data_IF_251520862884
#
_entry.id   IF_251520862884
#
_cell.length_a   1.000
_cell.length_b   1.000
_cell.length_c   1.000
_cell.angle_alpha   90.00
_cell.angle_beta   90.00
_cell.angle_gamma   90.00
#
_symmetry.space_group_name_H-M   'P 1'
#
loop_
_entity.id
_entity.type
_entity.pdbx_description
1 polymer ?
#
# COMPACT_ATOMS: atom_id res chain seq x y z
N UNK A 1 4.13 1.60 -12.77
CA UNK A 1 5.07 0.48 -12.63
C UNK A 1 6.00 0.41 -13.16
N UNK A 2 7.25 -0.21 -12.42
CA UNK A 2 8.42 -0.60 -12.99
C UNK A 2 8.74 -2.00 -12.57
N UNK A 3 9.30 -2.67 -13.34
CA UNK A 3 9.51 -4.01 -12.70
C UNK A 3 10.17 -4.30 -11.09
N UNK A 4 10.66 -3.60 -10.64
CA UNK A 4 10.86 -4.10 -9.13
C UNK A 4 9.47 -3.60 -8.12
N UNK A 5 8.72 -2.54 -8.93
CA UNK A 5 6.93 -2.84 -8.06
C UNK A 5 6.18 -3.96 -8.41
N UNK A 6 6.55 -4.45 -9.75
CA UNK A 6 5.73 -5.59 -10.19
C UNK A 6 6.38 -6.87 -9.37
N UNK A 7 7.43 -7.08 -9.13
CA UNK A 7 7.91 -8.00 -8.24
C UNK A 7 7.81 -8.55 -6.60
N UNK A 8 7.33 -6.78 -6.28
CA UNK A 8 6.59 -6.69 -4.79
C UNK A 8 5.68 -6.64 -4.91
N UNK A 9 4.48 -6.10 -5.74
CA UNK A 9 3.03 -6.45 -5.68
C UNK A 9 2.89 -8.03 -5.84
N UNK A 10 3.23 -8.86 -6.42
CA UNK A 10 3.36 -9.92 -6.42
C UNK A 10 3.81 -11.25 -5.04
N UNK A 11 4.74 -10.66 -4.67
CA UNK A 11 4.95 -10.94 -3.26
C UNK A 11 3.61 -11.12 -1.83
N UNK A 12 3.17 -9.42 -2.04
CA UNK A 12 2.20 -8.70 -1.66
C UNK A 12 0.71 -9.75 -1.94
N UNK A 13 0.81 -10.25 -3.02
CA UNK A 13 -0.70 -10.88 -3.36
C UNK A 13 -0.45 -12.62 -3.47
N UNK A 14 0.95 -13.02 -3.23
CA UNK A 14 1.43 -14.11 -2.91
C UNK A 14 0.22 -14.71 -1.81
N UNK A 15 -0.75 -15.94 -2.14
CA UNK A 15 -1.85 -16.52 -1.55
C UNK A 15 -3.02 -15.48 -0.58
N UNK A 16 -3.01 -14.26 -1.53
CA UNK A 16 -4.28 -13.60 -1.62
C UNK A 16 -5.37 -13.57 -2.69
N UNK A 17 -6.45 -12.92 -2.72
CA UNK A 17 -7.81 -12.68 -3.56
C UNK A 17 -7.28 -12.00 -4.40
N UNK A 18 -7.90 -11.85 -5.59
CA UNK A 18 -7.32 -10.88 -6.62
C UNK A 18 -8.30 -9.18 -6.29
N UNK A 19 -9.37 -9.82 -5.35
CA UNK A 19 -10.13 -8.40 -5.06
C UNK A 19 -9.54 -7.27 -4.29
N UNK A 20 -8.26 -7.03 -4.59
CA UNK A 20 -7.16 -6.00 -3.29
C UNK A 20 -5.93 -5.75 -4.63
N UNK A 21 -6.44 -6.24 -6.01
CA UNK A 21 -5.12 -5.79 -6.94
C UNK A 21 -4.67 -4.28 -6.91
N UNK A 22 -5.19 -3.29 -7.02
CA UNK A 22 -5.30 -2.01 -7.20
C UNK A 22 -4.30 -1.22 -5.96
N UNK A 23 -4.76 -1.56 -4.88
CA UNK A 23 -4.35 -1.20 -3.58
C UNK A 23 -2.81 -1.93 -3.22
N UNK A 24 -2.56 -2.85 -3.70
CA UNK A 24 -1.15 -4.00 -3.50
C UNK A 24 -0.18 -3.07 -4.62
N UNK A 25 -1.11 -2.90 -5.52
CA UNK A 25 0.04 -2.30 -6.29
C UNK A 25 0.90 -0.92 -5.67
N UNK A 26 -0.31 0.13 -5.55
CA UNK A 26 0.09 1.03 -4.83
C UNK A 26 1.10 0.88 -3.11
N UNK A 27 0.27 -0.25 -2.41
CA UNK A 27 1.60 -0.20 -1.53
C UNK A 27 2.86 -0.92 -1.61
N UNK A 28 3.17 -1.42 -2.86
CA UNK A 28 4.01 -2.29 -3.57
C UNK A 28 5.26 -1.13 -4.37
N UNK A 29 4.42 0.08 -4.77
CA UNK A 29 5.21 1.21 -5.18
C UNK A 29 6.03 2.11 -4.33
N UNK A 30 4.99 1.96 -2.98
CA UNK A 30 5.33 2.93 -1.63
C UNK A 30 6.45 1.84 -1.19
N UNK A 31 6.36 0.59 -0.97
CA UNK A 31 7.89 -0.20 -0.37
C UNK A 31 8.96 0.13 -0.82
N UNK A 32 8.89 -0.13 -2.77
CA UNK A 32 10.00 -0.14 -3.37
C UNK A 32 10.56 1.17 -2.94
N UNK A 33 9.68 2.18 -3.11
CA UNK A 33 10.31 3.55 -3.37
C UNK A 33 10.83 3.95 -1.80
N UNK A 34 9.98 3.26 -0.53
CA UNK A 34 10.38 4.42 0.82
C UNK A 34 9.34 5.18 1.21
N UNK A 35 8.26 4.77 0.29
CA UNK A 35 7.21 6.25 0.48
C UNK A 35 6.36 5.75 1.44
N UNK A 36 4.96 7.04 1.97
CA UNK A 36 4.51 6.90 2.45
C UNK A 36 2.71 7.04 1.73
N UNK A 37 1.67 6.24 1.66
CA UNK A 37 0.38 6.20 0.97
C UNK A 37 -0.37 7.24 1.96
N UNK A 38 -0.42 8.09 1.47
CA UNK A 38 -1.41 9.37 2.13
C UNK A 38 -3.25 8.62 1.08
N UNK A 39 -3.77 8.24 2.68
CA UNK A 39 -5.08 8.08 1.64
C UNK A 39 -6.29 7.98 3.16
N UNK A 40 -7.88 8.15 2.77
CA UNK A 40 -8.32 8.13 3.93
C UNK A 40 -9.06 6.74 3.96
N UNK A 41 -8.40 5.73 3.44
CA UNK A 41 -8.92 4.22 3.41
C UNK A 41 -7.69 3.34 4.08
N UNK A 42 -7.69 3.10 4.94
CA UNK A 42 -6.05 2.99 6.03
C UNK A 42 -6.59 1.52 6.05
N UNK A 43 -7.52 0.66 6.26
CA UNK A 43 -8.17 -0.45 6.85
C UNK A 43 -7.47 -1.43 5.22
N UNK A 44 -7.27 -1.00 3.71
CA UNK A 44 -7.51 -1.64 2.53
C UNK A 44 -5.59 -1.88 2.34
N UNK A 45 -4.79 -1.02 3.28
CA UNK A 45 -3.37 -1.01 3.37
C UNK A 45 -2.55 -1.73 4.64
N UNK A 46 -3.63 -2.24 5.40
CA UNK A 46 -3.16 -2.21 7.02
C UNK A 46 -2.48 -4.23 6.38
N UNK A 47 -2.75 -4.64 5.53
CA UNK A 47 -2.34 -5.81 5.22
C UNK A 47 -0.90 -5.96 4.93
N UNK A 48 0.03 -5.04 3.96
CA UNK A 48 0.56 -4.32 3.14
C UNK A 48 1.92 -4.26 4.09
N UNK A 49 2.39 -4.12 4.99
CA UNK A 49 3.05 -3.30 5.10
C UNK A 49 4.16 -2.67 5.15
N UNK A 50 2.97 -1.22 4.72
CA UNK A 50 3.76 -0.08 4.31
C UNK A 50 3.09 1.30 5.35
N UNK A 51 4.06 2.36 5.31
CA UNK A 51 3.76 3.51 6.01
C UNK A 51 2.26 3.91 4.99
N UNK A 52 1.58 4.42 6.37
CA UNK A 52 0.39 4.98 5.72
C UNK A 52 0.32 6.34 6.99
N UNK A 53 -0.03 7.12 6.02
CA UNK A 53 -0.88 8.72 6.39
C UNK A 53 -2.26 9.28 6.25
N UNK A 54 -2.96 9.01 6.97
CA UNK A 54 -4.21 9.22 7.11
C UNK A 54 -4.48 11.37 6.95
N UNK A 55 -4.43 12.38 6.11
CA UNK A 55 -4.52 13.30 5.85
C UNK A 55 -6.06 14.27 6.48
N UNK A 56 -7.05 13.43 7.12
CA UNK A 56 -8.61 13.67 7.35
C UNK A 56 -8.58 13.12 8.93
N UNK A 57 -7.70 12.27 9.59
CA UNK A 57 -7.41 12.21 10.43
C UNK A 57 -7.30 14.04 11.37
N UNK A 58 -7.70 14.30 12.19
CA UNK A 58 -7.53 15.14 12.71
C UNK A 58 -6.14 15.44 14.05
N UNK A 59 -5.05 16.02 13.52
CA UNK A 59 -3.72 16.22 14.50
C UNK A 59 -4.80 17.09 15.62
N UNK A 60 -5.42 16.63 16.93
CA UNK A 60 -5.82 17.13 18.23
C UNK A 60 -4.40 17.43 18.58
N UNK A 61 -3.96 19.16 18.59
CA UNK A 61 -3.05 19.80 19.05
C UNK A 61 -3.02 19.56 20.82
#
# INVERSE_FOLDING_TARGET
MDAACFREYARLMHHRSDTLGEDAMMAATARVHGLTVATRNERDFAHFDVAVLNPFKQRVL
#
